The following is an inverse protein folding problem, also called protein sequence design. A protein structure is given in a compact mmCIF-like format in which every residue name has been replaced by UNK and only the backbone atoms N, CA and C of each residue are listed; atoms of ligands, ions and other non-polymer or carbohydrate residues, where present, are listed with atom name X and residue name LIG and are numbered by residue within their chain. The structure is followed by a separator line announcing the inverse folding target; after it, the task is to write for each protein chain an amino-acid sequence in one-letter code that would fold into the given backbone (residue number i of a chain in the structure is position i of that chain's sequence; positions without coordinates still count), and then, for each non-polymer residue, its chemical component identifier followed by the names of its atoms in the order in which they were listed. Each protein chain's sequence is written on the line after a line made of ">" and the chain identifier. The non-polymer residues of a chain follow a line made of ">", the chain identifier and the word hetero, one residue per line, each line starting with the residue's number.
data_IF_033815723745
#
_entry.id   IF_033815723745
#
_cell.length_a   1.000
_cell.length_b   1.000
_cell.length_c   1.000
_cell.angle_alpha   90.00
_cell.angle_beta   90.00
_cell.angle_gamma   90.00
#
_symmetry.space_group_name_H-M   'P 1'
#
loop_
_entity.id
_entity.type
_entity.pdbx_description
1 polymer ?
#
# COMPACT_ATOMS: atom_id res chain seq x y z
N UNK A 1 40.91 21.77 18.14
CA UNK A 1 40.51 20.58 18.81
C UNK A 1 39.11 21.22 19.79
N UNK A 2 38.01 21.03 19.38
CA UNK A 2 37.01 20.02 18.84
C UNK A 2 35.74 20.91 18.43
N UNK A 3 34.72 20.52 17.38
CA UNK A 3 34.85 19.41 16.79
C UNK A 3 33.69 19.96 15.20
N UNK A 4 33.66 19.23 14.20
CA UNK A 4 33.05 19.40 12.86
C UNK A 4 31.86 18.40 13.21
N UNK A 5 30.25 18.96 13.73
CA UNK A 5 29.29 18.24 13.89
C UNK A 5 29.42 18.30 12.20
N UNK A 6 29.33 16.79 11.97
CA UNK A 6 29.08 16.39 10.03
C UNK A 6 27.69 15.77 10.41
N UNK A 7 26.91 16.82 9.96
CA UNK A 7 25.42 16.28 9.00
C UNK A 7 26.01 15.25 7.94
N UNK A 8 25.58 14.09 8.67
CA UNK A 8 25.40 12.87 8.02
C UNK A 8 24.16 13.09 7.78
N UNK A 9 23.58 13.08 6.08
CA UNK A 9 22.57 12.65 5.46
C UNK A 9 22.18 11.15 5.53
N UNK A 10 21.46 10.93 6.25
CA UNK A 10 20.16 9.89 6.28
C UNK A 10 19.84 9.72 5.13
N UNK A 11 20.80 8.62 4.39
CA UNK A 11 20.48 8.04 2.97
C UNK A 11 19.00 7.19 3.39
N UNK A 12 17.81 8.26 2.50
CA UNK A 12 16.41 7.31 2.31
C UNK A 12 17.35 6.04 2.17
N UNK A 13 17.03 5.24 2.74
CA UNK A 13 17.37 3.58 2.11
C UNK A 13 16.49 3.16 0.98
N UNK A 14 17.38 3.22 0.00
CA UNK A 14 17.23 2.84 -1.62
C UNK A 14 15.98 1.85 -1.39
N UNK A 15 15.07 2.52 -1.26
CA UNK A 15 13.28 1.81 -1.76
C UNK A 15 13.69 0.62 -2.66
N UNK A 16 14.28 -0.90 -2.35
CA UNK A 16 14.62 -1.67 -3.66
C UNK A 16 12.61 -1.88 -3.97
N UNK A 17 12.38 -1.83 -5.13
CA UNK A 17 10.94 -1.57 -5.42
C UNK A 17 11.00 -3.56 -5.36
N UNK A 18 9.80 -4.24 -4.66
CA UNK A 18 9.73 -5.61 -4.41
C UNK A 18 9.66 -5.99 -6.30
N UNK A 19 10.22 -7.01 -6.10
CA UNK A 19 10.39 -7.75 -7.70
C UNK A 19 9.08 -8.18 -8.16
N UNK A 20 8.46 -7.70 -9.28
CA UNK A 20 7.12 -8.12 -9.55
C UNK A 20 6.66 -9.68 -9.58
N UNK A 21 7.92 -10.45 -9.92
CA UNK A 21 7.45 -12.26 -9.81
C UNK A 21 7.38 -12.69 -8.23
N UNK A 22 7.27 -11.44 -7.41
CA UNK A 22 7.15 -12.39 -5.28
C UNK A 22 5.73 -11.56 -5.46
N UNK A 23 5.03 -10.64 -5.78
CA UNK A 23 3.94 -10.29 -5.99
C UNK A 23 2.72 -11.83 -6.37
N UNK A 24 2.00 -12.02 -5.20
CA UNK A 24 0.73 -12.74 -5.34
C UNK A 24 1.22 -14.32 -5.13
N UNK A 25 3.07 -14.43 -4.96
CA UNK A 25 3.46 -15.38 -4.62
C UNK A 25 4.40 -15.67 -3.36
N UNK A 26 5.21 -14.38 -2.93
CA UNK A 26 5.39 -14.64 -1.39
C UNK A 26 4.90 -14.37 -0.74
N UNK A 27 5.02 -14.93 1.03
CA UNK A 27 3.87 -14.60 2.36
C UNK A 27 4.17 -13.28 1.89
N UNK A 28 2.99 -12.47 3.04
CA UNK A 28 3.15 -10.97 3.50
C UNK A 28 4.21 -11.54 4.90
N UNK A 29 5.31 -10.33 4.37
CA UNK A 29 5.84 -9.71 5.70
C UNK A 29 5.41 -9.06 7.04
N UNK A 30 4.40 -9.03 7.30
CA UNK A 30 3.36 -8.71 8.31
C UNK A 30 2.51 -9.94 9.06
N UNK A 31 2.12 -10.62 7.97
CA UNK A 31 1.24 -11.27 8.77
C UNK A 31 1.07 -13.00 8.33
N UNK A 32 2.37 -13.26 7.77
CA UNK A 32 2.98 -14.69 7.39
C UNK A 32 1.67 -15.62 6.75
N UNK A 33 0.46 -15.10 6.42
CA UNK A 33 -0.85 -16.18 6.09
C UNK A 33 -1.08 -15.77 4.71
N UNK A 34 -1.01 -14.81 4.05
CA UNK A 34 -1.46 -14.03 2.80
C UNK A 34 -0.08 -13.59 1.75
N UNK A 35 -0.23 -14.14 0.79
CA UNK A 35 0.48 -14.24 -0.55
C UNK A 35 0.51 -12.34 -0.30
N UNK A 36 1.70 -11.71 -0.67
CA UNK A 36 1.65 -10.35 -0.78
C UNK A 36 1.54 -9.72 -2.05
N UNK A 37 0.42 -8.51 -2.34
CA UNK A 37 -0.58 -8.29 -3.01
C UNK A 37 0.35 -6.71 -4.06
N UNK A 38 1.08 -5.54 -2.81
CA UNK A 38 1.48 -4.53 -2.67
C UNK A 38 2.87 -4.30 -2.35
N UNK A 39 3.51 -4.00 -2.83
CA UNK A 39 4.99 -3.09 -2.74
C UNK A 39 4.92 -1.76 -2.31
N UNK A 40 5.57 -1.19 -1.53
CA UNK A 40 6.33 0.27 -1.18
C UNK A 40 6.72 0.18 0.18
N UNK A 41 6.84 -0.67 1.15
CA UNK A 41 7.41 -0.53 2.40
C UNK A 41 8.00 -1.73 2.74
N UNK A 42 9.14 -2.13 2.74
CA UNK A 42 10.21 -3.14 3.13
C UNK A 42 9.59 -4.62 2.65
N UNK A 43 9.55 -5.09 1.56
CA UNK A 43 9.36 -6.33 1.12
C UNK A 43 8.17 -6.53 0.55
N UNK A 44 6.98 -5.98 0.76
CA UNK A 44 5.61 -5.60 0.59
C UNK A 44 4.42 -6.85 1.38
N UNK A 45 3.51 -6.38 1.34
CA UNK A 45 2.25 -7.21 2.20
C UNK A 45 1.17 -7.25 1.32
N UNK A 46 -0.13 -7.58 2.30
CA UNK A 46 -1.30 -8.31 1.75
C UNK A 46 -1.92 -7.07 2.04
N UNK A 47 -3.30 -7.13 1.09
CA UNK A 47 -3.96 -5.66 1.26
C UNK A 47 -4.65 -5.31 2.43
N UNK A 48 -5.43 -6.57 3.19
CA UNK A 48 -5.62 -6.08 4.61
C UNK A 48 -4.61 -5.67 5.62
N UNK A 49 -3.11 -5.85 5.48
CA UNK A 49 -2.27 -5.53 5.95
C UNK A 49 -1.94 -4.15 5.83
N UNK A 50 -1.67 -3.81 4.62
CA UNK A 50 -1.42 -2.34 4.40
C UNK A 50 -2.98 -1.48 4.68
N UNK A 51 -4.17 -1.62 4.61
CA UNK A 51 -4.99 -1.05 4.59
C UNK A 51 -4.97 -0.53 6.59
N UNK A 52 -4.51 -1.71 7.39
CA UNK A 52 -4.43 -1.38 8.82
C UNK A 52 -3.34 -0.36 9.32
N UNK A 53 -2.35 -0.33 8.08
CA UNK A 53 -1.06 0.42 8.62
C UNK A 53 -0.70 2.08 8.01
N UNK A 54 -1.87 2.26 6.77
CA UNK A 54 -1.59 3.39 5.82
C UNK A 54 -2.01 4.69 6.80
N UNK A 55 -2.95 4.62 8.00
CA UNK A 55 -3.46 5.81 8.62
C UNK A 55 -3.34 7.04 7.69
N UNK A 56 -3.86 7.30 6.74
CA UNK A 56 -3.54 8.75 5.77
C UNK A 56 -4.84 9.56 5.45
N UNK A 57 -4.37 10.60 5.30
CA UNK A 57 -5.38 11.57 5.06
C UNK A 57 -6.62 11.29 4.24
N UNK A 58 -7.85 11.92 4.63
CA UNK A 58 -9.08 11.53 3.97
C UNK A 58 -9.57 12.10 2.71
N UNK A 59 -9.78 11.66 1.25
CA UNK A 59 -9.84 12.05 0.44
C UNK A 59 -11.53 11.13 -0.01
N UNK A 60 -12.09 12.00 -1.18
CA UNK A 60 -13.40 11.52 -1.81
C UNK A 60 -12.94 10.29 -3.10
N UNK A 61 -13.40 9.19 -2.97
CA UNK A 61 -13.35 8.36 -3.95
C UNK A 61 -14.62 8.41 -5.00
N UNK A 62 -13.92 9.22 -6.31
CA UNK A 62 -14.81 9.69 -7.50
C UNK A 62 -15.96 8.59 -7.97
N UNK A 63 -15.44 7.50 -7.55
CA UNK A 63 -16.29 6.98 -8.01
C UNK A 63 -17.71 6.34 -7.08
N UNK A 64 -17.44 6.14 -5.85
CA UNK A 64 -18.39 5.75 -5.44
C UNK A 64 -18.71 7.29 -4.27
N UNK A 65 -18.19 8.43 -4.81
CA UNK A 65 -18.67 9.48 -3.72
C UNK A 65 -18.67 9.35 -2.35
N UNK A 66 -17.52 8.68 -2.14
CA UNK A 66 -17.11 7.94 -0.27
C UNK A 66 -15.86 8.88 0.04
N UNK A 67 -15.91 9.30 1.01
CA UNK A 67 -14.62 9.72 2.29
C UNK A 67 -14.23 8.43 2.59
N UNK A 68 -12.80 8.38 2.14
CA UNK A 68 -11.67 7.44 1.99
C UNK A 68 -10.05 7.72 2.87
N UNK A 69 -9.52 7.11 3.16
CA UNK A 69 -8.06 7.47 3.34
C UNK A 69 -7.48 7.44 2.06
N UNK A 70 -6.24 8.50 1.93
CA UNK A 70 -5.36 8.65 0.75
C UNK A 70 -5.10 7.29 -0.17
N UNK A 71 -4.60 6.62 0.76
CA UNK A 71 -3.94 5.09 0.72
C UNK A 71 -4.94 3.85 1.08
N UNK A 72 -6.56 4.27 0.39
CA UNK A 72 -7.45 3.45 1.25
C UNK A 72 -7.85 1.81 0.72
N UNK A 73 -6.07 1.45 0.13
CA UNK A 73 -6.37 0.04 -0.14
C UNK A 73 -6.71 -0.93 0.92
N UNK A 74 -7.80 -1.88 0.85
CA UNK A 74 -8.08 -2.69 1.37
C UNK A 74 -9.57 -4.07 0.60
N UNK A 75 -9.55 -4.43 1.83
CA UNK A 75 -10.76 -6.26 1.38
C UNK A 75 -11.71 -6.42 2.71
N UNK A 76 -13.10 -5.76 2.67
CA UNK A 76 -13.57 -5.32 1.68
C UNK A 76 -13.16 -3.93 1.01
N UNK A 77 -13.75 -3.69 0.01
CA UNK A 77 -13.36 -1.88 -0.32
C UNK A 77 -13.86 -1.07 0.69
N UNK A 78 -13.24 -0.01 0.85
CA UNK A 78 -13.42 0.96 1.99
C UNK A 78 -14.57 1.66 1.83
N UNK A 79 -14.51 1.96 -0.21
CA UNK A 79 -15.39 3.01 -0.15
C UNK A 79 -16.90 2.57 -0.70
N UNK A 80 -16.93 1.32 -0.85
CA UNK A 80 -18.30 0.71 -0.76
C UNK A 80 -18.34 -0.69 -0.25
N UNK A 81 -17.70 -1.33 0.58
CA UNK A 81 -17.99 -2.56 1.16
C UNK A 81 -18.34 -3.36 0.15
N UNK A 82 -17.49 -3.40 -1.36
CA UNK A 82 -17.36 -4.82 -2.05
C UNK A 82 -16.38 -5.45 -1.85
N UNK A 83 -16.24 -6.95 -1.97
CA UNK A 83 -14.96 -7.75 -1.90
C UNK A 83 -14.46 -8.04 -2.97
N UNK A 84 -15.03 -7.62 -4.38
CA UNK A 84 -14.69 -7.62 -6.32
C UNK A 84 -13.66 -6.27 -5.74
N UNK A 85 -12.36 -6.78 -5.72
CA UNK A 85 -11.08 -6.01 -5.20
C UNK A 85 -9.94 -6.77 -5.89
N UNK A 86 -9.03 -6.33 -6.35
CA UNK A 86 -7.59 -6.85 -6.65
C UNK A 86 -6.66 -5.39 -6.40
N UNK A 87 -5.35 -5.83 -6.75
CA UNK A 87 -4.03 -5.28 -6.91
C UNK A 87 -2.77 -5.92 -7.54
N UNK A 88 -2.39 -4.77 -8.39
CA UNK A 88 -1.05 -5.77 -9.08
C UNK A 88 0.33 -5.15 -8.46
N UNK A 89 0.24 -4.07 -7.44
CA UNK A 89 1.29 -3.73 -6.58
C UNK A 89 1.12 -2.14 -7.20
N UNK A 90 1.01 -1.88 -8.14
CA UNK A 90 1.05 -0.09 -8.35
C UNK A 90 -0.57 0.14 -8.53
N UNK A 91 -1.47 -0.50 -8.33
CA UNK A 91 -2.97 -0.08 -8.56
C UNK A 91 -3.49 -0.65 -7.62
N UNK A 92 -4.23 -0.33 -7.08
CA UNK A 92 -5.68 -0.87 -6.37
C UNK A 92 -6.95 -0.70 -7.03
N UNK A 93 -7.50 -1.58 -7.65
CA UNK A 93 -9.11 -0.94 -8.18
C UNK A 93 -10.21 -1.92 -7.45
N UNK A 94 -11.43 -1.45 -7.33
CA UNK A 94 -12.75 -2.12 -6.59
C UNK A 94 -13.71 -2.35 -8.32
N UNK A 95 -14.34 -3.53 -8.63
CA UNK A 95 -14.44 -3.52 -10.26
C UNK A 95 -16.10 -2.94 -9.70
N UNK A 96 -16.88 -3.81 -8.61
CA UNK A 96 -18.72 -2.88 -8.09
C UNK A 96 -18.36 -1.56 -8.56
N UNK A 97 -17.78 -0.45 -7.56
CA UNK A 97 -17.27 0.94 -7.53
C UNK A 97 -16.50 1.52 -8.67
N UNK A 98 -16.16 0.81 -9.34
CA UNK A 98 -15.17 1.37 -10.68
C UNK A 98 -13.89 2.13 -10.32
N UNK A 99 -13.75 2.04 -9.13
CA UNK A 99 -12.90 2.86 -8.23
C UNK A 99 -11.11 2.27 -8.61
N UNK A 100 -10.42 3.21 -9.38
CA UNK A 100 -9.18 2.79 -9.03
C UNK A 100 -7.82 3.51 -8.35
N UNK A 101 -7.02 2.98 -7.75
CA UNK A 101 -6.13 4.20 -6.85
C UNK A 101 -4.92 3.54 -6.81
N UNK A 102 -3.77 4.60 -6.84
CA UNK A 102 -2.24 4.28 -6.88
C UNK A 102 -1.70 3.85 -5.51
N UNK A 103 -0.85 3.03 -5.37
CA UNK A 103 -0.33 2.26 -3.66
C UNK A 103 0.58 3.40 -3.77
N UNK A 104 0.95 4.43 -3.26
CA UNK A 104 2.03 4.97 -2.55
C UNK A 104 2.48 5.67 -1.77
#
# INVERSE_FOLDING_TARGET
>A
MTAGERDVPVKRAQRTPLAPELVGTAMCVVCHERTMKLPGHNGGVCIECYAREANADVRIARASHSWVPANFVGCPCLACGSEDVDANGYLFWCANCRMVARVA
#
